data_IF_991755110794
#
_entry.id   IF_991755110794
#
_cell.length_a   1.000
_cell.length_b   1.000
_cell.length_c   1.000
_cell.angle_alpha   90.00
_cell.angle_beta   90.00
_cell.angle_gamma   90.00
#
_symmetry.space_group_name_H-M   'P 1'
#
loop_
_entity.id
_entity.type
_entity.pdbx_description
1 polymer ?
#
# COMPACT_ATOMS: atom_id res chain seq x y z
N UNK A 1 -4.72 15.64 0.03
CA UNK A 1 -5.21 14.55 -0.51
C UNK A 1 -6.37 13.93 0.41
N UNK A 2 -7.48 14.11 -0.95
CA UNK A 2 -9.11 13.44 -0.36
C UNK A 2 -8.97 12.54 -1.27
N UNK A 3 -9.19 11.61 -0.76
CA UNK A 3 -9.55 10.37 -1.55
C UNK A 3 -9.87 9.18 -0.50
N UNK A 4 -10.33 8.20 -0.79
CA UNK A 4 -11.35 7.01 0.05
C UNK A 4 -10.50 6.54 0.77
N UNK A 5 -10.42 6.06 1.95
CA UNK A 5 -9.17 5.01 2.20
C UNK A 5 -9.56 3.84 2.19
N UNK A 6 -8.55 3.26 1.46
CA UNK A 6 -8.95 1.76 1.09
C UNK A 6 -8.51 0.78 2.33
N UNK A 7 -7.27 1.40 2.83
CA UNK A 7 -6.44 0.14 3.99
C UNK A 7 -5.54 0.77 4.51
N UNK A 8 -5.63 0.56 6.10
CA UNK A 8 -4.43 0.79 7.01
C UNK A 8 -3.61 0.39 7.77
N UNK A 9 -2.61 0.10 7.81
CA UNK A 9 -1.84 -1.53 8.36
C UNK A 9 -0.50 -1.17 8.70
N UNK A 10 -0.32 -1.18 10.33
CA UNK A 10 0.85 -1.14 11.03
C UNK A 10 1.88 -2.05 10.51
N UNK A 11 3.38 -1.30 9.61
CA UNK A 11 4.57 -2.08 9.28
C UNK A 11 5.55 -2.00 10.30
N UNK A 12 5.94 -3.13 11.17
CA UNK A 12 6.98 -3.26 11.85
C UNK A 12 8.11 -2.79 11.47
N UNK A 13 9.29 -1.99 12.06
CA UNK A 13 10.51 -1.73 11.37
C UNK A 13 11.09 -3.33 11.34
N UNK A 14 12.23 -3.70 10.15
CA UNK A 14 12.78 -4.83 9.70
C UNK A 14 11.40 -5.89 9.82
N UNK A 15 10.39 -6.23 9.64
CA UNK A 15 9.84 -7.47 9.58
C UNK A 15 10.35 -8.66 8.93
N UNK A 16 11.20 -8.92 10.00
CA UNK A 16 11.86 -10.19 9.46
C UNK A 16 12.32 -10.80 7.78
N UNK A 17 12.68 -10.31 7.18
CA UNK A 17 12.97 -9.85 5.24
C UNK A 17 11.71 -10.34 4.45
N UNK A 18 10.71 -9.53 5.41
CA UNK A 18 9.61 -9.63 4.27
C UNK A 18 9.11 -8.40 4.47
N UNK A 19 8.94 -8.11 3.42
CA UNK A 19 8.11 -6.47 2.78
C UNK A 19 6.50 -7.03 3.41
N UNK A 20 6.32 -5.71 3.74
CA UNK A 20 4.40 -5.53 4.39
C UNK A 20 3.47 -6.07 3.23
N UNK A 21 2.67 -6.76 3.81
CA UNK A 21 1.45 -7.05 2.39
C UNK A 21 0.21 -6.71 2.67
N UNK A 22 -0.24 -5.45 1.63
CA UNK A 22 -1.47 -4.90 1.64
C UNK A 22 -1.93 -5.46 1.00
N UNK A 23 -3.07 -6.03 0.93
CA UNK A 23 -3.89 -6.32 -0.66
C UNK A 23 -5.50 -5.13 -0.09
N UNK A 24 -5.61 -4.63 -1.31
CA UNK A 24 -6.44 -3.65 -1.57
C UNK A 24 -7.63 -4.51 -2.15
N UNK A 25 -7.49 -5.16 -3.11
CA UNK A 25 -8.61 -5.86 -3.72
C UNK A 25 -8.36 -6.72 -5.17
N UNK A 26 -9.79 -7.29 -5.28
CA UNK A 26 -9.56 -7.86 -6.67
C UNK A 26 -10.47 -7.47 -7.17
N UNK A 27 -10.23 -7.27 -8.80
CA UNK A 27 -11.07 -6.54 -9.97
C UNK A 27 -10.98 -7.42 -10.99
N UNK A 28 -12.22 -7.09 -11.58
CA UNK A 28 -12.43 -8.08 -12.88
C UNK A 28 -11.16 -8.03 -13.88
N UNK A 29 -10.95 -8.12 -14.95
CA UNK A 29 -10.32 -7.75 -16.07
C UNK A 29 -10.82 -6.59 -16.73
N UNK A 30 -12.35 -6.04 -16.63
CA UNK A 30 -12.70 -4.91 -17.47
C UNK A 30 -12.70 -3.88 -16.75
N UNK A 31 -12.57 -4.31 -15.50
CA UNK A 31 -12.86 -3.44 -14.36
C UNK A 31 -11.76 -2.53 -14.08
N UNK A 32 -11.88 -1.42 -14.10
CA UNK A 32 -11.06 -0.29 -13.45
C UNK A 32 -10.11 -0.38 -12.39
N UNK A 33 -8.93 -0.66 -12.47
CA UNK A 33 -8.40 -1.20 -11.52
C UNK A 33 -7.64 0.33 -10.70
N UNK A 34 -7.84 0.81 -9.65
CA UNK A 34 -7.88 2.05 -8.95
C UNK A 34 -6.22 2.31 -8.77
N UNK A 35 -6.32 3.92 -8.74
CA UNK A 35 -5.04 4.43 -8.91
C UNK A 35 -4.82 4.43 -7.36
N UNK A 36 -3.84 4.33 -6.54
CA UNK A 36 -3.56 4.65 -4.88
C UNK A 36 -2.31 6.00 -4.80
N UNK A 37 -2.90 6.36 -4.11
CA UNK A 37 -2.11 7.19 -3.18
C UNK A 37 -1.70 7.25 -1.69
N UNK A 38 -0.61 6.71 -1.75
CA UNK A 38 -0.14 5.94 -0.47
C UNK A 38 0.94 6.82 0.66
N UNK A 39 0.58 7.25 2.13
CA UNK A 39 0.69 7.87 3.27
C UNK A 39 0.94 6.98 4.02
N UNK A 40 2.04 7.28 5.21
CA UNK A 40 2.53 6.67 6.29
C UNK A 40 2.39 7.63 7.34
N UNK A 41 2.33 7.23 8.64
CA UNK A 41 2.39 7.99 9.93
C UNK A 41 2.77 7.44 10.98
N UNK A 42 4.28 8.38 11.73
CA UNK A 42 4.39 7.28 13.03
C UNK A 42 4.34 8.08 14.37
N UNK A 43 4.29 7.70 15.39
CA UNK A 43 4.99 8.60 17.03
C UNK A 43 5.66 9.02 16.83
N UNK A 44 6.74 8.49 15.73
CA UNK A 44 8.11 9.41 15.82
C UNK A 44 8.55 9.86 14.86
N UNK A 45 9.41 10.77 14.90
CA UNK A 45 9.82 11.32 13.74
C UNK A 45 10.48 9.95 12.88
N UNK A 46 10.01 9.95 11.71
CA UNK A 46 10.21 8.87 10.61
C UNK A 46 10.77 9.46 9.01
N UNK A 47 12.14 9.52 8.83
CA UNK A 47 12.08 10.09 7.55
C UNK A 47 11.70 9.46 6.07
N UNK A 48 10.71 10.25 5.23
CA UNK A 48 10.10 9.75 4.27
C UNK A 48 10.75 8.39 3.59
N UNK A 49 12.17 8.95 3.06
CA UNK A 49 12.92 7.48 2.44
C UNK A 49 12.99 6.18 3.19
N UNK A 50 12.71 6.21 4.39
CA UNK A 50 12.75 4.88 5.02
C UNK A 50 11.86 4.19 5.04
N UNK A 51 10.71 4.71 4.66
CA UNK A 51 9.73 3.50 4.17
C UNK A 51 9.30 3.80 2.52
N UNK A 52 9.31 2.68 1.77
CA UNK A 52 9.29 2.63 0.51
C UNK A 52 7.88 1.31 0.19
N UNK A 53 7.76 1.62 -0.69
CA UNK A 53 6.55 0.79 -1.42
C UNK A 53 6.76 0.81 -3.01
N UNK A 54 5.87 -0.74 -3.17
CA UNK A 54 5.92 -1.08 -4.45
C UNK A 54 4.04 -1.41 -4.58
N UNK A 55 3.71 -0.86 -5.76
CA UNK A 55 2.31 -1.31 -6.04
C UNK A 55 2.50 -2.69 -7.05
N UNK A 56 1.75 -3.68 -7.13
CA UNK A 56 2.00 -5.06 -8.06
C UNK A 56 0.43 -5.28 -8.30
N UNK A 57 0.38 -5.40 -9.55
CA UNK A 57 -0.95 -6.23 -10.12
C UNK A 57 -1.02 -7.34 -10.82
N UNK A 58 -0.54 -8.64 -9.64
CA UNK A 58 -0.89 -9.98 -10.72
C UNK A 58 -1.92 -10.16 -11.23
N UNK A 59 -2.12 -10.88 -11.86
CA UNK A 59 -3.34 -11.52 -12.90
C UNK A 59 -3.06 -12.78 -12.04
N UNK A 60 -4.60 -13.43 -11.60
CA UNK A 60 -4.87 -14.84 -10.92
C UNK A 60 -5.03 -15.18 -12.46
N UNK A 61 -5.56 -17.01 -11.76
CA UNK A 61 -5.72 -17.82 -12.54
C UNK A 61 -6.88 -17.61 -13.47
N UNK A 62 -7.96 -17.13 -13.15
CA UNK A 62 -9.32 -16.72 -13.53
C UNK A 62 -9.39 -15.30 -14.48
N UNK A 63 -8.40 -14.55 -14.25
CA UNK A 63 -7.64 -13.94 -15.28
C UNK A 63 -8.46 -12.41 -14.28
N UNK A 64 -8.59 -12.62 -13.52
CA UNK A 64 -8.75 -11.17 -12.53
C UNK A 64 -7.61 -10.54 -11.99
N UNK A 65 -7.59 -9.50 -11.73
CA UNK A 65 -6.33 -9.07 -10.94
C UNK A 65 -6.56 -8.37 -9.73
N UNK A 66 -5.35 -9.15 -9.02
CA UNK A 66 -4.94 -8.29 -7.72
C UNK A 66 -4.36 -7.45 -7.03
N UNK A 67 -4.73 -6.21 -6.78
CA UNK A 67 -4.06 -5.24 -6.49
C UNK A 67 -3.26 -5.36 -5.21
N UNK A 68 -1.83 -5.77 -4.70
CA UNK A 68 -1.09 -5.95 -3.65
C UNK A 68 0.13 -4.64 -3.75
N UNK A 69 0.26 -3.65 -2.32
CA UNK A 69 1.10 -3.16 -1.57
C UNK A 69 1.86 -3.82 -1.04
N UNK A 70 3.70 -4.27 -1.35
CA UNK A 70 4.36 -4.12 -1.07
C UNK A 70 5.25 -2.59 0.20
N UNK A 71 5.20 -2.95 1.44
CA UNK A 71 6.09 -2.26 2.15
C UNK A 71 6.95 -2.75 2.88
N UNK A 72 8.02 -1.84 2.68
CA UNK A 72 9.08 -2.27 3.39
C UNK A 72 9.43 -0.83 4.57
N UNK A 73 10.09 -1.31 5.67
CA UNK A 73 10.08 -0.17 6.68
C UNK A 73 11.68 -0.03 7.42
N UNK A 74 12.29 0.55 6.89
CA UNK A 74 13.70 0.83 6.98
C UNK A 74 13.95 1.76 8.65
N UNK A 75 12.99 2.07 8.98
CA UNK A 75 12.69 2.65 10.23
C UNK A 75 13.06 1.77 12.01
N UNK A 76 13.68 2.55 12.45
CA UNK A 76 13.46 2.02 14.10
C UNK A 76 12.34 1.94 14.89
N UNK A 77 11.18 2.22 13.66
CA UNK A 77 9.55 2.62 14.67
C UNK A 77 8.66 2.27 13.91
N UNK A 78 7.94 1.54 14.47
CA UNK A 78 6.01 1.07 13.71
C UNK A 78 6.17 2.56 13.14
N UNK A 79 5.32 1.97 11.43
CA UNK A 79 4.28 3.20 10.85
C UNK A 79 3.49 2.35 10.52
N UNK A 80 2.16 3.16 10.65
CA UNK A 80 0.97 3.12 9.85
C UNK A 80 0.69 3.47 8.81
N UNK A 81 0.90 2.68 7.70
CA UNK A 81 0.81 3.02 5.84
C UNK A 81 -1.05 3.03 6.05
N UNK A 82 -1.05 4.37 4.92
CA UNK A 82 -2.35 4.10 4.86
C UNK A 82 -2.70 4.42 3.75
N UNK A 83 -3.46 3.93 2.78
CA UNK A 83 -3.57 3.62 0.94
C UNK A 83 -4.88 4.02 1.01
N UNK A 84 -5.13 4.97 -0.21
CA UNK A 84 -5.88 5.88 -0.26
C UNK A 84 -6.48 6.10 -1.63
N UNK A 85 -7.55 5.84 -2.39
CA UNK A 85 -7.92 5.55 -3.79
C UNK A 85 -7.60 7.48 -4.29
N UNK A 86 -6.79 7.37 -5.19
CA UNK A 86 -6.03 8.81 -5.85
C UNK A 86 -7.36 9.17 -6.87
N UNK A 87 -8.32 10.01 -6.56
CA UNK A 87 -9.26 10.80 -7.44
C UNK A 87 -8.70 11.40 -8.44
N UNK A 88 -7.42 11.75 -8.58
CA UNK A 88 -6.76 12.74 -9.65
C UNK A 88 -7.78 12.69 -10.76
N UNK A 89 -8.75 12.43 -11.49
CA UNK A 89 -9.36 12.34 -12.68
C UNK A 89 -11.04 12.83 -12.29
N UNK A 90 -10.93 13.18 -11.42
CA UNK A 90 -12.43 14.46 -10.76
C UNK A 90 -11.96 16.10 -11.02
#
# INVERSE_FOLDING_TARGET
>A
MSGDLLASRVIPPHADDRAGRIVIGEYEAEELVPRLAISFESKQYVPKDNVQWVVSHPVLEDGSIRVVVFVVNYSAHDVTVNVYQDDQDR
#
